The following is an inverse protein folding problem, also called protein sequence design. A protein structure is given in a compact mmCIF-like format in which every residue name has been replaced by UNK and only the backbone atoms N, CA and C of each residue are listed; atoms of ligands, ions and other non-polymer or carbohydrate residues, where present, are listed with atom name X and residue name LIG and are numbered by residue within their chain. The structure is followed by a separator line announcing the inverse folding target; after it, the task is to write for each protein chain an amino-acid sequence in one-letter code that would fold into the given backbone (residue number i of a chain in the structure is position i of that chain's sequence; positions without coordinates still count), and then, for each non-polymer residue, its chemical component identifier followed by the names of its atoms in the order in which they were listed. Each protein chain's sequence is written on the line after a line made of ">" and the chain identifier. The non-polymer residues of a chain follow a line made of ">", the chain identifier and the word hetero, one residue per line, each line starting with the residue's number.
data_IF_533745556933
#
_entry.id   IF_533745556933
#
_cell.length_a   1.000
_cell.length_b   1.000
_cell.length_c   1.000
_cell.angle_alpha   90.00
_cell.angle_beta   90.00
_cell.angle_gamma   90.00
#
_symmetry.space_group_name_H-M   'P 1'
#
loop_
_entity.id
_entity.type
_entity.pdbx_description
1 polymer ?
#
# COMPACT_ATOMS: atom_id res chain seq x y z
N UNK A 1 -9.58 1.10 -20.96
CA UNK A 1 -8.23 0.38 -20.62
C UNK A 1 -7.40 -0.01 -19.89
N UNK A 2 -7.17 0.78 -18.93
CA UNK A 2 -6.59 0.57 -17.54
C UNK A 2 -7.03 -0.99 -17.02
N UNK A 3 -8.44 -0.82 -16.54
CA UNK A 3 -8.94 -1.92 -16.31
C UNK A 3 -8.57 -3.24 -17.18
N UNK A 4 -9.10 -2.83 -18.38
CA UNK A 4 -8.61 -3.85 -19.59
C UNK A 4 -6.94 -4.54 -19.11
N UNK A 5 -5.96 -3.79 -18.94
CA UNK A 5 -4.63 -3.71 -18.37
C UNK A 5 -4.21 -5.19 -17.51
N UNK A 6 -4.99 -4.18 -16.22
CA UNK A 6 -5.33 -4.97 -14.83
C UNK A 6 -5.92 -6.29 -15.00
N UNK A 7 -6.87 -6.89 -15.92
CA UNK A 7 -8.04 -7.64 -16.18
C UNK A 7 -7.03 -8.86 -16.62
N UNK A 8 -6.35 -8.57 -17.58
CA UNK A 8 -5.41 -8.52 -19.02
C UNK A 8 -4.71 -9.67 -17.80
N UNK A 9 -3.64 -8.90 -17.40
CA UNK A 9 -2.40 -9.35 -15.96
C UNK A 9 -2.78 -10.45 -15.18
N UNK A 10 -4.26 -10.44 -14.90
CA UNK A 10 -4.24 -11.42 -13.92
C UNK A 10 -5.27 -12.58 -14.53
N UNK A 11 -5.45 -12.95 -16.14
CA UNK A 11 -5.17 -14.06 -16.29
C UNK A 11 -3.91 -14.42 -17.30
N UNK A 12 -2.70 -13.74 -16.99
CA UNK A 12 -1.51 -13.86 -17.35
C UNK A 12 -1.12 -13.85 -19.31
N UNK A 13 -1.87 -12.93 -19.77
CA UNK A 13 -2.47 -12.50 -21.07
C UNK A 13 -1.43 -10.91 -20.89
N UNK A 14 -0.13 -11.58 -20.54
CA UNK A 14 1.08 -10.10 -20.68
C UNK A 14 0.92 -9.89 -21.97
N UNK A 15 0.44 -10.30 -23.28
CA UNK A 15 0.46 -9.28 -24.86
C UNK A 15 -0.34 -8.41 -24.69
N UNK A 16 -1.71 -9.26 -23.92
CA UNK A 16 -2.85 -7.89 -24.02
C UNK A 16 -2.54 -7.23 -23.08
N UNK A 17 -2.01 -7.19 -21.65
CA UNK A 17 -1.97 -6.90 -20.98
C UNK A 17 -0.73 -5.34 -21.31
N UNK A 18 0.38 -5.07 -22.08
CA UNK A 18 1.07 -4.63 -22.50
C UNK A 18 0.43 -3.68 -23.06
N UNK A 19 -0.12 -3.90 -24.32
CA UNK A 19 -0.75 -3.35 -25.45
C UNK A 19 -1.99 -2.28 -24.52
N UNK A 20 -2.70 -2.81 -23.66
CA UNK A 20 -3.57 -2.12 -22.85
C UNK A 20 -3.30 -0.89 -21.89
N UNK A 21 -2.13 -1.38 -21.80
CA UNK A 21 -1.26 -0.25 -21.19
C UNK A 21 -0.69 0.81 -21.36
N UNK A 22 0.08 0.06 -22.43
CA UNK A 22 0.37 0.90 -23.21
C UNK A 22 -0.20 2.24 -23.96
N UNK A 23 -1.12 1.88 -24.20
CA UNK A 23 -2.60 2.66 -24.91
C UNK A 23 -3.49 3.50 -23.90
N UNK A 24 -2.42 3.27 -22.88
CA UNK A 24 -3.47 3.89 -21.36
C UNK A 24 -2.55 4.86 -21.09
N UNK A 25 -1.58 4.68 -20.82
CA UNK A 25 0.38 5.57 -21.13
C UNK A 25 0.25 6.57 -21.83
N UNK A 26 -0.04 6.28 -23.15
CA UNK A 26 -0.46 7.26 -24.25
C UNK A 26 -1.55 8.18 -24.40
N UNK A 27 -2.78 7.82 -23.92
CA UNK A 27 -3.50 8.40 -23.79
C UNK A 27 -3.81 9.26 -22.29
N UNK A 28 -2.90 9.27 -21.58
CA UNK A 28 -3.24 9.27 -19.80
C UNK A 28 -2.31 10.42 -19.94
N UNK A 29 -0.62 10.74 -20.53
CA UNK A 29 0.53 10.92 -20.33
C UNK A 29 0.29 12.65 -20.09
N UNK A 30 -0.56 13.50 -20.92
CA UNK A 30 -0.58 14.61 -21.43
C UNK A 30 -1.94 15.19 -20.58
N UNK A 31 -2.44 14.65 -19.64
CA UNK A 31 -3.99 14.72 -19.34
C UNK A 31 -4.05 14.67 -17.73
N UNK A 32 -5.02 14.85 -16.88
CA UNK A 32 -5.52 15.10 -15.73
C UNK A 32 -5.19 13.14 -14.97
N UNK A 33 -5.51 11.88 -16.10
CA UNK A 33 -5.76 11.15 -16.19
C UNK A 33 -5.19 10.43 -16.05
N UNK A 34 -2.83 11.07 -16.28
CA UNK A 34 -1.94 10.02 -15.70
C UNK A 34 -1.73 9.24 -14.93
N UNK A 35 -2.03 8.32 -14.32
CA UNK A 35 -1.45 7.02 -13.92
C UNK A 35 -0.61 6.46 -13.37
N UNK A 36 0.10 6.67 -12.20
CA UNK A 36 1.91 5.93 -11.83
C UNK A 36 1.66 4.33 -12.48
N UNK A 37 0.09 3.93 -11.83
CA UNK A 37 -0.03 2.38 -11.97
C UNK A 37 -0.01 2.18 -13.70
N UNK A 38 -0.38 2.70 -14.65
CA UNK A 38 -0.22 2.71 -15.80
C UNK A 38 0.84 2.53 -16.46
N UNK A 39 1.99 3.60 -16.11
CA UNK A 39 3.14 3.18 -16.14
C UNK A 39 3.67 1.58 -15.55
N UNK A 40 3.72 1.49 -14.21
CA UNK A 40 4.26 0.30 -13.35
C UNK A 40 3.58 -1.09 -14.05
N UNK A 41 2.33 -0.88 -14.46
CA UNK A 41 1.55 -2.19 -15.58
C UNK A 41 2.27 -2.19 -16.54
N UNK A 42 2.27 -1.67 -17.36
CA UNK A 42 3.28 -1.68 -18.65
C UNK A 42 4.38 -2.31 -18.04
N UNK A 43 5.42 -1.50 -17.50
CA UNK A 43 6.67 -2.33 -17.11
C UNK A 43 6.75 -3.48 -16.60
N UNK A 44 5.73 -3.77 -15.93
CA UNK A 44 5.39 -5.51 -14.98
C UNK A 44 5.45 -6.42 -15.97
N UNK A 45 3.93 -5.73 -17.14
CA UNK A 45 3.81 -7.21 -18.55
C UNK A 45 4.76 -6.99 -19.47
N UNK A 46 5.40 -6.08 -19.92
CA UNK A 46 6.96 -6.45 -20.34
C UNK A 46 7.64 -7.65 -19.91
N UNK A 47 8.11 -7.18 -18.28
CA UNK A 47 8.95 -8.20 -17.89
C UNK A 47 8.51 -9.49 -17.45
N UNK A 48 6.91 -9.84 -17.30
CA UNK A 48 6.51 -11.08 -17.26
C UNK A 48 6.28 -11.61 -18.65
N UNK A 49 5.62 -10.91 -19.65
CA UNK A 49 5.55 -11.52 -20.47
C UNK A 49 6.83 -12.13 -21.45
N UNK A 50 8.35 -11.79 -21.06
CA UNK A 50 9.55 -12.48 -21.02
C UNK A 50 9.59 -14.13 -20.99
N UNK A 51 8.87 -14.16 -19.73
CA UNK A 51 9.07 -15.28 -19.09
C UNK A 51 10.52 -16.21 -18.76
N UNK A 52 10.93 -16.64 -19.65
CA UNK A 52 11.93 -17.18 -18.98
C UNK A 52 13.28 -16.40 -20.15
N UNK A 53 12.94 -15.95 -21.18
CA UNK A 53 13.66 -15.37 -21.61
C UNK A 53 14.20 -13.94 -21.45
N UNK A 54 15.06 -13.74 -21.94
CA UNK A 54 15.91 -12.32 -21.70
C UNK A 54 14.97 -11.52 -22.68
N UNK A 55 14.67 -10.00 -21.86
CA UNK A 55 13.91 -8.95 -22.29
C UNK A 55 14.35 -8.33 -23.70
N UNK A 56 13.80 -8.70 -24.71
CA UNK A 56 13.86 -8.12 -26.06
C UNK A 56 13.80 -6.41 -26.34
N UNK A 57 15.44 -6.21 -27.06
CA UNK A 57 15.55 -4.91 -27.06
C UNK A 57 14.93 -3.68 -27.07
N UNK A 58 13.65 -4.19 -27.61
CA UNK A 58 12.42 -3.11 -27.78
C UNK A 58 11.31 -2.98 -26.22
N UNK A 59 11.30 -4.29 -26.47
CA UNK A 59 10.50 -4.27 -24.51
C UNK A 59 11.23 -3.31 -23.79
N UNK A 60 12.61 -3.63 -23.40
CA UNK A 60 13.68 -2.95 -22.66
C UNK A 60 13.80 -2.05 -23.24
N UNK A 61 13.93 -1.11 -23.92
CA UNK A 61 13.64 0.56 -24.15
C UNK A 61 12.61 0.69 -23.53
N UNK A 62 11.43 0.40 -23.86
CA UNK A 62 9.77 0.83 -23.86
C UNK A 62 9.90 0.97 -22.52
N UNK A 63 10.14 -0.16 -21.93
CA UNK A 63 10.29 -0.26 -19.82
C UNK A 63 10.98 0.98 -19.36
N UNK A 64 12.46 1.05 -19.72
CA UNK A 64 12.97 2.19 -19.34
C UNK A 64 12.80 3.87 -19.72
N UNK A 65 11.68 3.56 -21.11
CA UNK A 65 11.13 4.88 -21.33
C UNK A 65 10.14 5.43 -19.99
N UNK A 66 8.99 4.36 -19.89
CA UNK A 66 8.28 4.62 -18.98
C UNK A 66 8.36 4.70 -17.49
N UNK A 67 9.63 3.89 -17.49
CA UNK A 67 10.25 3.96 -16.02
C UNK A 67 10.42 5.48 -15.71
N UNK A 68 11.58 6.48 -16.72
CA UNK A 68 11.95 7.61 -17.02
C UNK A 68 10.53 8.32 -16.96
N UNK A 69 9.50 8.33 -17.83
CA UNK A 69 8.81 9.32 -17.53
C UNK A 69 7.63 9.18 -16.49
N UNK A 70 7.23 8.10 -15.75
CA UNK A 70 6.83 8.28 -14.07
C UNK A 70 7.59 8.38 -13.52
N UNK A 71 9.60 8.41 -13.63
CA UNK A 71 10.16 9.47 -12.21
C UNK A 71 10.30 11.27 -12.87
N UNK A 72 10.01 11.10 -13.89
CA UNK A 72 10.11 12.34 -14.33
C UNK A 72 8.78 13.17 -14.21
N UNK A 73 7.67 12.20 -14.47
CA UNK A 73 6.35 12.97 -13.71
C UNK A 73 5.45 13.28 -12.47
N UNK A 74 6.32 12.79 -11.82
CA UNK A 74 5.94 12.41 -9.91
C UNK A 74 6.99 12.03 -9.55
N UNK A 75 8.44 13.57 -9.81
CA UNK A 75 9.38 13.50 -8.60
C UNK A 75 9.36 13.92 -7.76
N UNK A 76 8.36 13.99 -6.96
CA UNK A 76 8.56 14.26 -5.21
C UNK A 76 7.66 12.71 -4.46
N UNK A 77 7.13 12.03 -5.17
CA UNK A 77 6.39 10.87 -5.01
C UNK A 77 7.69 9.55 -4.66
N UNK A 78 8.39 9.76 -3.16
CA UNK A 78 9.56 8.99 -2.93
C UNK A 78 9.09 7.50 -3.08
N UNK A 79 7.92 7.10 -2.76
CA UNK A 79 7.33 5.61 -2.73
C UNK A 79 7.41 5.33 -4.19
N UNK A 80 6.43 5.90 -5.05
CA UNK A 80 6.56 5.57 -6.61
C UNK A 80 8.02 5.74 -6.67
N UNK A 81 8.92 6.00 -6.63
CA UNK A 81 10.46 6.52 -6.85
C UNK A 81 11.41 4.77 -6.70
N UNK A 82 10.71 4.30 -5.38
CA UNK A 82 11.13 3.40 -4.84
C UNK A 82 10.51 1.84 -5.58
N UNK A 83 9.35 1.85 -6.37
CA UNK A 83 8.71 1.18 -6.77
C UNK A 83 9.17 1.06 -8.46
N UNK A 84 9.38 2.29 -9.07
CA UNK A 84 10.08 2.10 -10.17
C UNK A 84 11.83 1.92 -10.33
N UNK A 85 12.41 2.16 -9.07
CA UNK A 85 13.67 1.13 -8.78
C UNK A 85 13.52 -0.36 -8.50
N UNK A 86 12.33 -0.64 -7.96
CA UNK A 86 12.46 -2.00 -7.92
C UNK A 86 11.61 -2.96 -9.13
N UNK A 87 11.49 -2.23 -9.84
CA UNK A 87 10.65 -2.67 -11.53
C UNK A 87 12.23 -2.65 -12.13
N UNK A 88 12.96 -1.70 -12.17
CA UNK A 88 14.53 -1.93 -13.00
C UNK A 88 15.36 -3.21 -12.45
N UNK A 89 14.85 -3.60 -10.84
CA UNK A 89 15.80 -4.66 -10.35
C UNK A 89 15.34 -5.83 -10.80
N UNK A 90 14.35 -5.46 -11.09
CA UNK A 90 12.99 -6.92 -12.19
C UNK A 90 13.44 -7.04 -13.06
N UNK A 91 13.72 -6.02 -14.22
CA UNK A 91 14.03 -6.18 -15.37
C UNK A 91 15.46 -6.65 -15.65
N UNK A 92 16.78 -6.45 -14.64
CA UNK A 92 17.90 -6.49 -14.71
C UNK A 92 18.09 -8.21 -14.68
N UNK A 93 17.23 -8.72 -13.73
CA UNK A 93 17.10 -9.85 -13.29
C UNK A 93 16.47 -11.01 -14.47
N UNK A 94 15.33 -10.25 -15.22
CA UNK A 94 15.06 -11.04 -16.44
C UNK A 94 16.11 -11.07 -17.71
N UNK A 95 16.87 -9.91 -17.50
CA UNK A 95 17.91 -9.90 -18.72
C UNK A 95 19.47 -11.16 -18.44
N UNK A 96 19.49 -11.26 -17.11
CA UNK A 96 20.40 -12.67 -16.75
C UNK A 96 20.99 -11.71 -15.66
N UNK A 97 20.85 -10.48 -15.77
CA UNK A 97 22.25 -9.46 -14.53
C UNK A 97 21.71 -9.28 -13.02
N UNK A 98 22.13 -10.72 -12.53
CA UNK A 98 21.09 -11.01 -11.64
C UNK A 98 21.96 -10.31 -10.10
N UNK A 99 23.65 -10.43 -10.48
CA UNK A 99 24.08 -9.22 -9.28
C UNK A 99 23.48 -8.14 -8.87
N UNK A 100 23.42 -6.92 -10.46
CA UNK A 100 22.81 -5.70 -10.07
C UNK A 100 21.18 -5.53 -9.61
N UNK A 101 20.75 -6.68 -9.84
CA UNK A 101 19.57 -6.78 -10.00
C UNK A 101 19.15 -6.81 -8.46
N UNK A 102 19.88 -7.80 -7.47
CA UNK A 102 20.05 -8.20 -6.16
C UNK A 102 20.55 -6.80 -5.50
N UNK A 103 21.53 -6.23 -6.11
CA UNK A 103 22.06 -4.81 -5.41
C UNK A 103 21.09 -3.63 -5.19
N UNK A 104 20.63 -3.78 -6.73
CA UNK A 104 19.61 -2.72 -6.23
C UNK A 104 18.48 -2.55 -5.96
N UNK A 105 18.07 -4.47 -5.69
CA UNK A 105 16.80 -4.41 -4.83
C UNK A 105 17.28 -4.41 -3.10
N UNK A 106 18.79 -4.72 -2.57
CA UNK A 106 18.85 -4.03 -1.29
C UNK A 106 19.20 -2.93 -1.00
N UNK A 107 19.34 -1.84 -1.95
CA UNK A 107 19.28 -0.82 -1.93
C UNK A 107 17.63 -0.59 -1.98
N UNK A 108 16.97 -0.42 -2.89
CA UNK A 108 15.23 -0.49 -2.27
C UNK A 108 14.60 -0.88 -1.36
N UNK A 109 15.32 -1.81 -0.82
CA UNK A 109 14.63 -2.60 0.90
C UNK A 109 14.98 -1.32 2.32
N UNK A 110 16.36 -1.24 1.64
CA UNK A 110 17.07 0.13 2.67
C UNK A 110 16.04 1.35 2.97
N UNK A 111 15.48 1.82 1.14
CA UNK A 111 14.84 2.54 1.14
C UNK A 111 13.87 2.94 1.60
N UNK A 112 13.15 1.63 1.52
CA UNK A 112 11.30 1.27 2.19
C UNK A 112 11.20 1.28 3.75
N UNK A 113 12.77 0.90 4.29
CA UNK A 113 12.83 1.23 5.76
C UNK A 113 12.55 2.78 6.18
N UNK A 114 13.52 3.77 5.38
CA UNK A 114 13.65 4.90 5.58
C UNK A 114 12.64 6.10 4.95
N UNK A 115 11.15 5.11 3.83
CA UNK A 115 10.77 6.02 3.63
C UNK A 115 9.63 7.01 4.44
N UNK A 116 9.42 6.65 5.45
CA UNK A 116 8.74 7.33 6.10
C UNK A 116 7.48 7.59 5.90
N UNK A 117 6.66 6.88 5.13
CA UNK A 117 5.33 7.16 4.45
C UNK A 117 4.70 6.26 4.10
N UNK A 118 3.42 5.54 4.19
CA UNK A 118 2.71 4.44 4.50
C UNK A 118 2.47 3.77 2.92
N UNK A 119 3.19 2.95 2.34
CA UNK A 119 2.35 2.35 1.06
C UNK A 119 1.13 2.06 1.21
N UNK A 120 0.40 2.51 0.07
CA UNK A 120 -1.16 1.78 -0.16
C UNK A 120 -1.30 -0.22 0.51
N UNK A 121 -1.90 -0.70 0.30
CA UNK A 121 -2.28 -2.02 0.69
C UNK A 121 -1.72 -2.76 -0.45
N UNK A 122 -2.12 -2.76 -1.65
CA UNK A 122 -1.87 -2.54 -3.03
C UNK A 122 -0.44 -2.71 -3.55
N UNK A 123 -0.05 -1.46 -3.33
CA UNK A 123 1.37 -1.34 -3.53
C UNK A 123 2.52 -1.90 -2.42
N UNK A 124 1.68 -2.19 -1.12
CA UNK A 124 2.64 -2.96 -0.44
C UNK A 124 2.91 -4.54 -0.61
N UNK A 125 1.83 -4.94 -1.00
CA UNK A 125 2.00 -6.47 -1.29
C UNK A 125 2.47 -6.60 -2.58
N UNK A 126 2.37 -5.36 -3.53
CA UNK A 126 3.44 -5.69 -5.19
C UNK A 126 5.11 -5.87 -4.79
N UNK A 127 4.85 -4.29 -4.16
CA UNK A 127 6.49 -4.91 -3.49
C UNK A 127 7.35 -5.52 -2.42
N UNK A 128 6.68 -5.73 -1.76
CA UNK A 128 6.97 -7.32 -1.00
C UNK A 128 7.02 -8.47 -1.97
N UNK A 129 6.20 -8.46 -2.45
CA UNK A 129 6.08 -10.03 -3.50
C UNK A 129 7.53 -10.05 -4.57
N UNK A 130 7.43 -8.65 -5.18
CA UNK A 130 8.85 -8.67 -6.05
C UNK A 130 10.05 -8.16 -5.11
N UNK A 131 10.03 -7.70 -4.28
CA UNK A 131 11.35 -7.64 -3.08
C UNK A 131 12.02 -9.54 -2.54
N UNK A 132 10.53 -10.35 -2.90
CA UNK A 132 10.86 -11.73 -2.12
C UNK A 132 11.37 -12.45 -3.17
N UNK A 133 10.66 -11.92 -4.70
CA UNK A 133 11.44 -12.46 -6.02
C UNK A 133 12.87 -12.17 -6.43
N UNK A 134 13.17 -11.15 -5.60
CA UNK A 134 15.08 -10.56 -5.88
C UNK A 134 15.59 -10.99 -4.88
N UNK A 135 15.34 -12.06 -3.85
CA UNK A 135 16.02 -12.59 -2.64
C UNK A 135 15.96 -11.44 -1.38
N UNK A 136 15.21 -10.94 -1.54
CA UNK A 136 14.82 -9.86 -0.30
C UNK A 136 13.89 -10.23 0.78
N UNK A 137 13.83 -11.64 0.81
CA UNK A 137 12.87 -11.92 1.63
C UNK A 137 12.50 -11.14 3.19
N UNK A 138 13.58 -11.25 3.81
CA UNK A 138 12.73 -10.89 4.92
C UNK A 138 12.82 -9.54 5.45
N UNK A 139 12.61 -8.17 3.91
CA UNK A 139 12.14 -7.15 4.19
C UNK A 139 10.67 -6.89 3.02
N UNK A 140 10.74 -8.04 2.38
CA UNK A 140 9.04 -8.06 2.06
C UNK A 140 8.35 -8.50 3.30
N UNK A 141 8.80 -9.54 4.30
CA UNK A 141 8.23 -10.12 5.17
C UNK A 141 7.71 -8.97 6.02
N UNK A 142 8.76 -8.21 6.46
CA UNK A 142 9.17 -7.08 7.35
C UNK A 142 7.94 -5.52 6.52
N UNK A 143 7.50 -5.86 5.22
CA UNK A 143 6.48 -4.60 4.53
C UNK A 143 5.57 -5.35 4.87
N UNK A 144 5.27 -6.43 4.72
CA UNK A 144 3.85 -7.46 4.56
C UNK A 144 3.17 -7.34 6.40
N UNK A 145 4.21 -7.23 7.30
CA UNK A 145 4.19 -7.68 8.78
C UNK A 145 3.42 -5.60 9.12
N UNK A 146 4.03 -4.66 8.26
CA UNK A 146 3.63 -3.41 8.41
C UNK A 146 2.39 -3.12 7.56
N UNK A 147 1.92 -3.94 6.49
CA UNK A 147 0.48 -3.81 5.95
C UNK A 147 -0.54 -4.58 7.05
N UNK A 148 0.07 -5.62 7.51
CA UNK A 148 -1.38 -6.11 8.54
C UNK A 148 -1.53 -5.20 9.80
N UNK A 149 0.05 -4.54 10.43
CA UNK A 149 -0.75 -3.56 11.30
C UNK A 149 -1.45 -2.17 10.51
N UNK A 150 -1.22 -1.68 9.38
CA UNK A 150 -2.09 -0.54 9.36
C UNK A 150 -3.66 -0.82 8.61
N UNK A 151 -3.59 -2.12 7.68
CA UNK A 151 -4.80 -2.53 6.98
C UNK A 151 -5.50 -3.75 7.43
N UNK A 152 -5.03 -4.61 8.40
CA UNK A 152 -5.29 -5.95 8.88
C UNK A 152 -7.04 -6.12 8.81
N UNK A 153 -7.69 -4.93 9.23
CA UNK A 153 -8.95 -5.24 9.21
C UNK A 153 -9.84 -5.38 8.17
N UNK A 154 -9.03 -5.07 6.90
CA UNK A 154 -9.48 -5.39 5.81
C UNK A 154 -9.24 -6.83 4.79
N UNK A 155 -10.20 -7.70 4.99
CA UNK A 155 -9.80 -9.37 4.48
C UNK A 155 -9.22 -9.49 3.12
N UNK A 156 -9.77 -8.49 2.31
CA UNK A 156 -9.12 -8.68 0.64
C UNK A 156 -7.14 -8.10 1.02
N UNK A 157 -7.06 -7.23 1.96
CA UNK A 157 -5.45 -7.39 2.57
C UNK A 157 -5.12 -8.23 2.66
N UNK A 158 -5.77 -8.85 3.88
CA UNK A 158 -5.29 -10.42 4.37
C UNK A 158 -5.18 -11.46 3.72
N UNK A 159 -6.42 -11.83 2.71
CA UNK A 159 -6.13 -12.63 1.73
C UNK A 159 -4.80 -12.92 1.06
N UNK A 160 -4.36 -11.14 0.77
CA UNK A 160 -3.46 -10.62 -0.36
C UNK A 160 -2.24 -11.16 0.65
N UNK A 161 -1.89 -11.09 1.78
CA UNK A 161 -0.84 -11.35 2.42
C UNK A 161 -0.87 -12.75 3.02
N UNK A 162 -1.78 -13.31 3.19
CA UNK A 162 -2.07 -14.83 2.82
C UNK A 162 -1.14 -15.81 1.80
N UNK A 163 -1.02 -15.27 0.77
CA UNK A 163 -0.74 -15.50 -0.86
C UNK A 163 0.57 -15.76 -0.78
N UNK A 164 1.26 -14.42 -0.13
CA UNK A 164 2.40 -14.08 -0.23
C UNK A 164 3.20 -14.91 1.21
N UNK A 165 3.14 -15.00 2.08
CA UNK A 165 3.76 -15.58 3.53
C UNK A 165 2.89 -16.64 4.13
N UNK A 166 3.96 -17.74 4.28
CA UNK A 166 3.07 -18.55 5.19
C UNK A 166 3.50 -18.48 7.13
N UNK A 167 3.71 -16.84 7.11
CA UNK A 167 4.45 -17.01 8.31
C UNK A 167 3.72 -16.75 9.77
N UNK A 168 2.94 -17.29 10.46
CA UNK A 168 1.71 -17.53 11.39
C UNK A 168 1.77 -15.66 12.11
N UNK A 169 3.07 -15.49 12.13
CA UNK A 169 3.20 -14.51 13.23
C UNK A 169 2.37 -13.25 12.49
N UNK A 170 3.06 -12.93 11.04
CA UNK A 170 2.23 -11.71 10.43
C UNK A 170 0.67 -12.18 10.21
N UNK A 171 0.38 -13.44 9.93
CA UNK A 171 -1.08 -13.78 9.55
C UNK A 171 -2.01 -13.59 11.13
N UNK A 172 -1.41 -13.69 11.74
CA UNK A 172 -2.24 -14.06 13.36
C UNK A 172 -1.99 -12.36 13.72
N UNK A 173 -0.94 -11.43 13.69
CA UNK A 173 -0.92 -10.19 14.75
C UNK A 173 -2.11 -9.29 13.95
N UNK A 174 -2.71 -9.59 13.44
CA UNK A 174 -4.46 -8.52 13.41
C UNK A 174 -5.06 -9.19 13.97
N UNK A 175 -5.42 -10.93 14.53
CA UNK A 175 -6.78 -11.43 14.21
C UNK A 175 -7.91 -10.81 15.80
N UNK A 176 -6.87 -10.50 16.65
CA UNK A 176 -7.71 -10.21 17.74
C UNK A 176 -8.15 -9.01 17.72
N UNK A 177 -7.02 -8.03 17.37
CA UNK A 177 -7.61 -5.91 16.90
C UNK A 177 -8.58 -6.30 16.30
N UNK A 178 -8.68 -7.19 15.12
CA UNK A 178 -9.84 -7.00 14.43
C UNK A 178 -11.34 -7.10 14.78
N UNK A 179 -11.14 -8.51 15.70
CA UNK A 179 -12.55 -8.57 16.39
C UNK A 179 -12.89 -7.76 17.72
N UNK A 180 -11.90 -7.33 18.14
CA UNK A 180 -12.52 -5.88 18.93
C UNK A 180 -13.30 -5.09 18.33
N UNK A 181 -12.57 -4.55 17.22
CA UNK A 181 -12.33 -3.56 16.25
C UNK A 181 -13.95 -3.45 16.27
N UNK A 182 -14.50 -5.29 15.34
CA UNK A 182 -15.58 -5.35 14.88
C UNK A 182 -16.57 -5.32 16.07
N UNK A 183 -16.58 -5.79 17.29
CA UNK A 183 -17.15 -5.73 18.79
C UNK A 183 -18.02 -4.06 18.21
N UNK A 184 -16.36 -3.46 18.90
CA UNK A 184 -16.77 -2.27 18.88
C UNK A 184 -18.05 -1.57 17.81
N UNK A 185 -17.28 -1.28 16.57
CA UNK A 185 -18.44 -1.15 15.81
C UNK A 185 -20.19 -1.40 15.83
N UNK A 186 -20.35 -2.88 16.29
CA UNK A 186 -21.30 -3.79 16.62
C UNK A 186 -21.91 -2.72 17.79
N UNK A 187 -21.17 -2.45 18.78
CA UNK A 187 -21.34 -1.61 20.11
C UNK A 187 -21.83 -0.37 19.35
N UNK A 188 -20.65 0.19 18.83
CA UNK A 188 -21.51 1.49 18.59
C UNK A 188 -22.54 1.91 17.93
N UNK A 189 -23.25 0.76 17.02
CA UNK A 189 -23.81 0.96 15.61
C UNK A 189 -25.45 0.78 17.05
N UNK A 190 -25.21 0.26 18.13
CA UNK A 190 -26.45 -0.26 19.01
C UNK A 190 -26.92 1.01 20.14
N UNK A 191 -25.78 2.41 19.96
CA UNK A 191 -25.85 3.00 20.90
C UNK A 191 -24.98 3.21 22.27
N UNK A 192 -24.18 2.19 22.26
CA UNK A 192 -23.22 1.70 23.17
C UNK A 192 -21.79 2.39 23.08
N UNK A 193 -21.67 4.39 23.14
CA UNK A 193 -20.83 4.43 23.05
C UNK A 193 -19.34 4.49 23.89
N UNK A 194 -19.81 4.24 25.10
CA UNK A 194 -18.94 4.10 26.05
C UNK A 194 -18.07 2.72 26.26
N UNK A 195 -18.83 1.63 25.77
CA UNK A 195 -18.45 -0.04 25.38
C UNK A 195 -17.61 -0.28 24.66
N UNK A 196 -18.30 0.66 23.25
CA UNK A 196 -17.40 1.01 22.08
C UNK A 196 -16.15 1.23 22.34
N UNK A 197 -16.42 2.30 22.98
CA UNK A 197 -14.17 3.08 23.06
C UNK A 197 -13.68 2.15 23.81
N UNK A 198 -14.31 1.70 24.72
CA UNK A 198 -13.86 0.79 25.23
C UNK A 198 -12.86 -0.66 24.38
N UNK A 199 -13.62 -0.59 23.85
CA UNK A 199 -13.05 -2.12 22.58
C UNK A 199 -12.70 -1.42 21.70
N UNK A 200 -12.79 -0.22 21.37
CA UNK A 200 -11.49 0.41 19.96
C UNK A 200 -10.30 0.48 20.75
N UNK A 201 -10.24 1.05 22.28
CA UNK A 201 -9.11 1.22 23.14
C UNK A 201 -8.39 0.14 22.66
N UNK A 202 -8.82 -0.90 23.33
CA UNK A 202 -8.10 -2.30 23.03
C UNK A 202 -7.50 -3.15 21.91
N UNK A 203 -8.55 -2.83 20.85
CA UNK A 203 -8.23 -2.84 19.55
C UNK A 203 -6.85 -2.55 19.00
N UNK A 204 -6.71 -0.60 19.51
CA UNK A 204 -5.67 -0.26 18.69
C UNK A 204 -4.45 -0.10 19.88
N UNK A 205 -4.47 -0.42 21.40
CA UNK A 205 -3.19 -1.19 21.66
C UNK A 205 -2.62 -1.97 21.12
N UNK A 206 -3.43 -3.11 20.47
CA UNK A 206 -2.72 -4.23 19.89
C UNK A 206 -2.35 -3.54 18.29
N UNK A 207 -3.29 -2.92 17.48
CA UNK A 207 -2.61 -1.98 16.28
C UNK A 207 -2.87 -1.22 16.33
N UNK A 208 -1.57 -0.23 17.05
CA UNK A 208 -1.47 1.46 17.27
C UNK A 208 -1.92 2.34 15.77
N UNK A 209 -1.22 1.42 14.59
CA UNK A 209 -1.06 1.96 13.12
C UNK A 209 -2.13 1.88 12.58
N UNK A 210 -3.33 1.00 13.00
CA UNK A 210 -4.37 0.74 11.96
C UNK A 210 -5.38 1.94 11.62
N UNK A 211 -5.50 2.26 10.75
CA UNK A 211 -6.31 3.29 10.37
C UNK A 211 -7.64 2.97 10.21
N UNK A 212 -8.38 2.05 10.05
CA UNK A 212 -9.58 2.06 10.77
C UNK A 212 -9.99 1.82 11.83
N UNK A 213 -9.33 1.60 12.89
CA UNK A 213 -9.25 1.39 14.65
C UNK A 213 -8.60 2.85 15.09
N UNK A 214 -7.76 3.78 14.87
CA UNK A 214 -7.56 5.08 14.90
C UNK A 214 -8.89 5.79 14.85
N UNK A 215 -9.49 5.63 13.67
CA UNK A 215 -10.52 6.61 13.18
C UNK A 215 -11.60 6.39 13.98
N UNK A 216 -11.96 4.80 14.38
CA UNK A 216 -12.75 4.81 15.13
C UNK A 216 -12.98 5.23 16.35
N UNK A 217 -12.00 5.37 17.08
CA UNK A 217 -11.12 5.69 18.40
C UNK A 217 -11.76 7.05 18.27
N UNK A 218 -10.89 7.89 17.76
CA UNK A 218 -10.89 9.04 17.57
C UNK A 218 -12.43 9.65 17.43
N UNK A 219 -13.53 8.99 16.53
CA UNK A 219 -14.83 9.39 16.31
C UNK A 219 -15.97 9.07 17.84
N UNK A 220 -14.95 8.26 18.52
CA UNK A 220 -15.87 8.05 19.36
C UNK A 220 -15.65 8.53 21.18
N UNK A 221 -14.16 8.88 20.96
CA UNK A 221 -13.88 10.21 21.94
C UNK A 221 -14.07 11.75 21.77
N UNK A 222 -14.37 12.09 20.49
CA UNK A 222 -14.61 13.38 19.92
C UNK A 222 -16.25 13.43 20.72
N UNK A 223 -17.16 11.89 20.55
CA UNK A 223 -18.70 12.20 20.64
C UNK A 223 -18.73 11.96 22.22
N UNK A 224 -17.47 11.17 23.29
CA UNK A 224 -18.01 11.12 24.60
C UNK A 224 -17.64 12.31 24.99
N UNK A 225 -16.49 13.19 24.51
CA UNK A 225 -16.60 14.89 25.15
C UNK A 225 -15.62 15.20 24.45
N UNK A 226 -16.08 16.38 23.75
CA UNK A 226 -15.69 17.21 22.55
C UNK A 226 -14.63 18.53 23.83
N UNK A 227 -15.47 18.71 24.57
CA UNK A 227 -14.90 19.71 25.55
C UNK A 227 -14.08 19.19 26.74
N UNK A 228 -14.21 17.52 26.72
CA UNK A 228 -12.61 17.56 27.62
C UNK A 228 -11.26 17.17 26.78
N UNK A 229 -10.46 17.71 27.42
CA UNK A 229 -9.09 18.06 26.58
C UNK A 229 -8.20 16.92 26.71
N UNK A 230 -8.88 16.24 27.82
CA UNK A 230 -7.79 14.58 28.16
C UNK A 230 -8.43 13.79 27.01
N UNK A 231 -9.52 13.78 26.60
CA UNK A 231 -10.31 13.03 25.48
C UNK A 231 -10.02 13.22 24.18
N UNK A 232 -9.86 14.63 24.01
CA UNK A 232 -9.38 15.67 23.07
C UNK A 232 -8.04 15.32 22.67
N UNK A 233 -6.58 15.35 23.56
CA UNK A 233 -5.39 14.95 23.28
C UNK A 233 -4.78 13.37 23.15
N UNK A 234 -6.27 12.66 23.49
CA UNK A 234 -5.78 11.41 23.10
C UNK A 234 -6.72 11.04 21.65
N UNK A 235 -7.46 11.72 21.45
CA UNK A 235 -8.01 12.16 19.89
C UNK A 235 -6.88 12.34 18.85
N UNK A 236 -5.99 13.68 19.37
CA UNK A 236 -4.74 13.59 18.50
C UNK A 236 -3.84 12.78 18.14
N UNK A 237 -3.71 11.95 19.30
CA UNK A 237 -2.73 10.95 19.54
C UNK A 237 -3.29 9.53 18.38
N UNK A 238 -4.29 9.59 18.18
CA UNK A 238 -4.90 8.24 17.17
C UNK A 238 -4.77 8.66 16.08
N UNK A 239 -4.78 10.57 15.71
CA UNK A 239 -5.37 10.62 14.75
C UNK A 239 -3.25 11.18 13.81
N UNK A 240 -2.46 11.00 15.06
CA UNK A 240 -1.23 11.36 14.53
C UNK A 240 -0.48 10.04 14.24
N UNK A 241 -0.85 9.11 15.20
CA UNK A 241 -0.57 7.58 14.33
C UNK A 241 -1.05 7.15 13.15
N UNK A 242 -1.80 7.69 12.93
CA UNK A 242 -2.37 7.28 10.88
C UNK A 242 -2.04 8.74 10.27
N UNK A 243 -1.22 9.65 10.71
CA UNK A 243 -0.72 10.94 9.76
C UNK A 243 -0.50 10.83 8.73
N UNK A 244 0.02 9.65 8.45
CA UNK A 244 0.89 9.32 6.68
C UNK A 244 -0.40 8.15 6.27
N UNK A 245 -1.65 7.94 6.16
CA UNK A 245 -2.79 7.44 5.51
C UNK A 245 -2.37 8.25 3.83
N UNK A 246 -2.16 7.50 3.15
CA UNK A 246 -2.44 7.73 1.42
C UNK A 246 -3.72 8.66 1.08
N UNK A 247 -4.02 9.78 0.51
CA UNK A 247 -4.60 10.46 -0.16
C UNK A 247 -5.93 9.86 -0.95
N UNK A 248 -5.48 8.60 -1.65
CA UNK A 248 -6.59 7.57 -2.31
C UNK A 248 -7.40 6.78 -1.40
N UNK A 249 -6.85 6.93 -0.37
CA UNK A 249 -7.50 5.70 0.52
C UNK A 249 -8.93 6.10 0.51
N UNK A 250 -10.10 5.47 0.86
CA UNK A 250 -11.13 5.37 0.78
C UNK A 250 -12.13 5.89 2.95
N UNK A 251 -10.61 6.08 3.36
CA UNK A 251 -10.98 6.89 5.05
C UNK A 251 -10.48 7.91 5.06
N UNK A 252 -9.70 8.28 3.99
CA UNK A 252 -8.89 9.68 3.99
C UNK A 252 -9.55 10.79 4.63
N UNK A 253 -10.99 10.60 3.61
CA UNK A 253 -12.01 12.08 3.52
C UNK A 253 -12.33 12.19 5.32
N UNK A 254 -12.74 10.89 6.22
CA UNK A 254 -13.21 10.77 7.05
C UNK A 254 -11.88 11.47 8.38
N UNK A 255 -10.70 11.05 7.98
CA UNK A 255 -9.54 11.78 8.48
C UNK A 255 -9.49 13.15 8.65
N UNK A 256 -9.64 13.75 7.56
CA UNK A 256 -9.12 14.78 7.50
C UNK A 256 -10.70 15.59 8.00
N UNK A 257 -11.68 15.27 8.13
CA UNK A 257 -13.11 15.51 8.93
C UNK A 257 -12.30 15.65 10.37
N UNK A 258 -12.18 14.55 10.88
CA UNK A 258 -11.82 14.27 12.36
C UNK A 258 -10.30 15.34 12.64
N UNK A 259 -9.47 15.61 11.93
CA UNK A 259 -8.58 16.05 11.99
C UNK A 259 -8.65 17.62 12.24
N UNK A 260 -9.95 18.14 11.08
CA UNK A 260 -10.35 19.34 11.71
C UNK A 260 -10.70 19.72 12.40
N UNK A 261 -12.06 19.22 13.14
CA UNK A 261 -12.41 19.01 14.50
C UNK A 261 -11.56 19.27 15.54
N UNK A 262 -10.37 18.69 15.74
CA UNK A 262 -9.64 18.73 16.81
C UNK A 262 -8.15 19.64 16.77
N UNK A 263 -7.65 19.44 15.77
CA UNK A 263 -6.99 20.78 15.23
C UNK A 263 -7.63 22.22 15.19
N UNK A 264 -8.50 22.19 14.44
CA UNK A 264 -9.30 23.05 13.50
C UNK A 264 -9.80 24.23 14.57
N UNK A 265 -9.70 24.37 15.88
CA UNK A 265 -10.61 25.24 16.41
C UNK A 265 -9.13 25.73 17.39
#
# INVERSE_FOLDING_TARGET
>A
LAQLGKLAMRNEDFASASKAFRSAVEQGKNSRFKSPENYLGLSQALISGAGEDALDKRAQAELNQALAELDSQFAEDKSLRLRSRLMQASSLRQCGDVARATQLAAEVAAGVEQLGEFFSADAALAVASQLKQLGQAGAGEALLKSCVEIYGDDPEVLQGVAKLTSDPAILGGAKEAVELNRQGVRAYQLGRHADALELFRRALALQPKNISIALNTAQSLLRQGESDEALREECRQCLDAVSMIPPGDARYERYQQLRLRVFGA
#
